data_IF_353217092584
#
_entry.id   IF_353217092584
#
_cell.length_a   1.000
_cell.length_b   1.000
_cell.length_c   1.000
_cell.angle_alpha   90.00
_cell.angle_beta   90.00
_cell.angle_gamma   90.00
#
_symmetry.space_group_name_H-M   'P 1'
#
loop_
_entity.id
_entity.type
_entity.pdbx_description
1 polymer ?
#
# COMPACT_ATOMS: atom_id res chain seq x y z
N UNK A 1 -6.12 -20.61 4.16
CA UNK A 1 -7.52 -20.65 4.25
C UNK A 1 -8.72 -21.65 3.05
N UNK A 2 -7.60 -22.47 1.94
CA UNK A 2 -8.35 -23.38 1.06
C UNK A 2 -9.74 -24.36 2.23
N UNK A 3 -10.83 -24.38 1.59
CA UNK A 3 -11.73 -24.76 1.96
C UNK A 3 -12.74 -24.36 3.35
N UNK A 4 -12.28 -22.90 3.74
CA UNK A 4 -12.88 -22.34 4.67
C UNK A 4 -14.49 -21.45 3.91
N UNK A 5 -14.13 -21.07 2.74
CA UNK A 5 -14.98 -20.58 2.11
C UNK A 5 -15.00 -20.71 0.50
N UNK A 6 -16.15 -20.06 -0.05
CA UNK A 6 -16.91 -20.76 -0.95
C UNK A 6 -16.87 -19.52 -2.02
N UNK A 7 -16.71 -18.25 -1.50
CA UNK A 7 -17.10 -16.98 -2.32
C UNK A 7 -16.32 -16.04 -1.96
N UNK A 8 -15.74 -14.56 -2.43
CA UNK A 8 -15.13 -13.59 -1.58
C UNK A 8 -15.30 -11.97 -2.54
N UNK A 9 -15.98 -10.89 -1.79
CA UNK A 9 -15.95 -9.89 -2.27
C UNK A 9 -15.12 -8.66 -2.07
N UNK A 10 -14.26 -8.40 -2.77
CA UNK A 10 -13.12 -7.79 -2.68
C UNK A 10 -13.81 -6.07 -2.77
N UNK A 11 -13.79 -5.20 -1.60
CA UNK A 11 -14.26 -3.79 -1.71
C UNK A 11 -13.33 -3.13 -1.56
N UNK A 12 -12.40 -2.20 -2.63
CA UNK A 12 -12.07 -0.96 -2.35
C UNK A 12 -10.48 -1.49 -1.83
N UNK A 13 -10.14 -2.64 -1.98
CA UNK A 13 -8.81 -3.09 -1.32
C UNK A 13 -8.37 -4.80 -1.66
N UNK A 14 -7.14 -4.67 -2.10
CA UNK A 14 -6.43 -6.09 -2.60
C UNK A 14 -5.06 -6.27 -1.72
N UNK A 15 -4.70 -7.74 -1.88
CA UNK A 15 -3.49 -7.64 -1.58
C UNK A 15 -2.09 -7.25 -2.16
N UNK A 16 -2.33 -6.58 -3.36
CA UNK A 16 -1.52 -6.27 -4.29
C UNK A 16 -1.07 -4.66 -3.96
N UNK A 17 -2.04 -4.06 -3.41
CA UNK A 17 -1.85 -2.37 -2.97
C UNK A 17 -1.04 -2.66 -2.14
N UNK A 18 -0.44 -1.08 -2.50
CA UNK A 18 0.99 -0.59 -1.93
C UNK A 18 1.24 -0.51 -0.46
N UNK A 19 -0.12 -0.49 0.59
CA UNK A 19 -0.67 0.15 1.51
C UNK A 19 -0.55 -1.66 2.27
N UNK A 20 -1.10 -2.65 2.02
CA UNK A 20 -1.64 -3.96 2.18
C UNK A 20 -0.27 -5.10 2.63
N UNK A 21 0.91 -4.44 2.40
CA UNK A 21 2.30 -5.57 2.42
C UNK A 21 3.68 -4.37 2.79
N UNK A 22 4.13 -5.36 3.75
CA UNK A 22 5.43 -4.68 4.35
C UNK A 22 6.30 -5.12 3.90
N UNK A 23 7.53 -4.95 2.96
CA UNK A 23 8.60 -5.03 2.50
C UNK A 23 10.13 -4.98 3.27
N UNK A 24 10.09 -4.51 4.42
CA UNK A 24 11.01 -4.36 5.40
C UNK A 24 10.74 -4.70 6.67
N UNK A 25 10.00 -5.05 6.90
CA UNK A 25 9.23 -5.72 8.45
C UNK A 25 9.61 -5.55 9.46
N UNK A 26 11.19 -6.25 9.32
CA UNK A 26 12.45 -6.15 10.41
C UNK A 26 12.95 -4.71 10.64
N UNK A 27 13.27 -4.25 9.60
CA UNK A 27 13.82 -2.18 9.69
C UNK A 27 12.38 -1.61 10.77
N UNK A 28 11.24 -1.74 9.68
CA UNK A 28 10.05 -1.11 10.82
C UNK A 28 10.31 -1.29 12.31
N UNK A 29 10.04 -2.71 12.56
CA UNK A 29 10.20 -3.60 13.79
C UNK A 29 11.66 -2.70 14.94
N UNK A 30 12.61 -2.53 14.46
CA UNK A 30 13.86 -1.90 14.84
C UNK A 30 13.75 -0.22 14.81
N UNK A 31 12.98 0.21 14.18
CA UNK A 31 13.07 1.61 14.19
C UNK A 31 12.08 2.37 15.37
N UNK A 32 10.69 1.46 15.45
CA UNK A 32 9.78 1.36 16.51
C UNK A 32 10.79 1.09 17.95
N UNK A 33 11.58 0.27 18.32
CA UNK A 33 12.38 -0.30 18.91
C UNK A 33 12.84 0.94 19.87
N UNK A 34 13.57 1.16 18.66
CA UNK A 34 14.41 2.50 18.96
C UNK A 34 13.87 3.88 19.30
N UNK A 35 12.77 4.19 18.78
CA UNK A 35 11.54 5.36 19.40
C UNK A 35 11.30 5.38 20.80
N UNK A 36 11.23 3.77 21.08
CA UNK A 36 10.73 3.74 22.39
C UNK A 36 12.05 3.78 23.35
N UNK A 37 13.19 3.70 23.04
CA UNK A 37 14.43 3.50 23.91
C UNK A 37 15.54 2.45 23.84
N UNK A 38 15.02 1.52 22.81
CA UNK A 38 16.18 0.18 22.69
C UNK A 38 16.37 0.51 21.52
N UNK A 39 17.99 0.58 21.39
CA UNK A 39 18.79 0.61 19.84
C UNK A 39 19.27 -0.44 19.43
N UNK A 40 19.13 -1.78 20.24
CA UNK A 40 19.64 -3.28 19.87
C UNK A 40 19.34 -3.60 18.52
N UNK A 41 20.01 -4.25 17.98
CA UNK A 41 19.74 -4.56 16.59
C UNK A 41 19.41 -6.51 16.61
N UNK A 42 19.70 -7.16 17.64
CA UNK A 42 19.68 -8.51 18.39
C UNK A 42 18.07 -8.73 18.24
N UNK A 43 17.11 -9.68 17.06
CA UNK A 43 15.68 -9.65 17.64
C UNK A 43 15.00 -10.24 19.02
N UNK A 44 16.17 -11.14 19.59
CA UNK A 44 15.06 -11.68 20.73
C UNK A 44 15.21 -10.67 22.05
N UNK A 45 16.40 -9.91 22.00
CA UNK A 45 16.51 -8.33 23.15
C UNK A 45 15.57 -7.61 22.26
N UNK A 46 14.91 -7.17 21.19
CA UNK A 46 14.40 -6.46 20.96
C UNK A 46 12.96 -6.92 21.25
N UNK A 47 12.62 -8.16 20.79
CA UNK A 47 11.67 -8.81 21.18
C UNK A 47 10.98 -8.66 22.95
N UNK A 48 12.46 -8.91 23.12
CA UNK A 48 11.97 -8.76 24.74
C UNK A 48 11.62 -7.53 25.37
N UNK A 49 12.24 -6.90 24.79
CA UNK A 49 12.38 -5.41 25.43
C UNK A 49 10.41 -4.69 24.74
N UNK A 50 10.25 -4.84 23.07
CA UNK A 50 8.93 -4.98 23.12
C UNK A 50 7.86 -5.62 24.17
N UNK A 51 7.64 -6.46 24.13
CA UNK A 51 7.06 -7.29 25.00
C UNK A 51 6.94 -6.45 26.32
N UNK A 52 8.12 -5.82 26.88
CA UNK A 52 7.91 -5.47 28.13
C UNK A 52 7.22 -3.89 27.96
N UNK A 53 7.27 -3.24 26.80
CA UNK A 53 6.59 -1.82 26.26
C UNK A 53 4.99 -2.05 26.67
N UNK A 54 4.44 -1.06 27.64
CA UNK A 54 2.84 -0.92 27.71
C UNK A 54 2.49 -1.07 26.32
N UNK A 55 1.44 -1.59 26.02
CA UNK A 55 0.46 -2.07 24.67
C UNK A 55 0.22 -0.01 24.20
N UNK A 56 -0.57 0.67 24.60
CA UNK A 56 -0.48 1.86 24.43
C UNK A 56 0.39 2.75 24.01
N UNK A 57 1.40 2.45 24.61
CA UNK A 57 3.22 3.50 23.84
C UNK A 57 2.93 2.71 22.48
N UNK A 58 3.04 1.30 22.50
CA UNK A 58 3.09 0.72 20.70
C UNK A 58 2.22 1.00 20.01
N UNK A 59 0.69 1.29 20.66
CA UNK A 59 -0.05 1.74 19.67
C UNK A 59 0.16 3.27 19.47
N UNK A 60 0.45 3.96 20.38
CA UNK A 60 0.58 5.75 19.75
C UNK A 60 1.28 6.06 18.99
N UNK A 61 2.53 5.35 19.07
CA UNK A 61 4.03 5.21 18.38
C UNK A 61 3.90 5.11 16.85
N UNK A 62 2.14 4.12 16.72
CA UNK A 62 2.12 4.01 14.86
C UNK A 62 1.74 5.50 14.28
N UNK A 63 1.11 6.23 14.76
CA UNK A 63 0.99 7.74 14.50
C UNK A 63 2.38 8.44 14.22
N UNK A 64 3.22 7.87 14.50
CA UNK A 64 4.39 9.07 14.45
C UNK A 64 4.72 8.89 13.02
N UNK A 65 4.83 9.89 11.98
CA UNK A 65 5.67 10.08 11.05
C UNK A 65 7.31 9.71 10.82
N UNK A 66 7.82 9.35 12.27
CA UNK A 66 9.38 9.22 12.08
C UNK A 66 9.59 7.68 11.38
N UNK A 67 9.16 7.02 11.03
CA UNK A 67 9.31 5.78 10.71
C UNK A 67 8.87 5.51 9.13
N UNK A 68 8.33 6.53 8.51
CA UNK A 68 7.96 7.20 6.81
C UNK A 68 9.50 7.85 6.12
N UNK A 69 9.90 7.18 5.04
CA UNK A 69 10.41 7.48 4.25
C UNK A 69 9.75 8.50 3.10
N UNK A 70 9.82 9.87 2.47
CA UNK A 70 9.45 10.99 1.56
C UNK A 70 8.27 10.00 0.66
N UNK A 71 9.12 8.83 0.48
CA UNK A 71 8.42 8.02 -0.57
C UNK A 71 7.30 7.20 0.22
N UNK A 72 7.55 6.50 1.42
CA UNK A 72 6.45 6.25 1.70
C UNK A 72 4.99 6.99 2.26
N UNK A 73 5.37 8.38 2.33
CA UNK A 73 4.64 9.48 3.23
C UNK A 73 3.44 10.17 1.67
N UNK A 74 4.17 9.72 0.73
CA UNK A 74 3.53 10.12 -0.55
C UNK A 74 2.89 9.08 -1.32
N UNK A 75 3.21 7.67 -0.95
CA UNK A 75 2.67 6.49 -1.88
C UNK A 75 1.73 5.23 -0.67
N UNK A 76 1.37 5.82 0.68
CA UNK A 76 1.56 4.69 1.73
C UNK A 76 0.63 5.87 2.65
N UNK A 77 -1.17 5.22 2.82
CA UNK A 77 -1.84 5.38 3.44
C UNK A 77 -1.52 5.48 4.65
N UNK A 78 -0.36 5.52 5.47
CA UNK A 78 0.11 6.10 7.12
C UNK A 78 -0.29 4.46 7.65
N UNK A 79 -0.21 3.54 7.03
CA UNK A 79 -0.06 2.01 7.52
C UNK A 79 0.98 1.17 7.62
N UNK A 80 2.00 1.17 8.68
CA UNK A 80 3.55 0.74 8.54
C UNK A 80 3.39 -0.68 8.88
N UNK A 81 2.77 -1.32 9.97
CA UNK A 81 2.93 -2.46 10.11
C UNK A 81 1.24 -3.33 9.42
N UNK A 82 1.84 -4.21 8.17
CA UNK A 82 1.11 -4.67 7.77
C UNK A 82 1.34 -6.04 7.59
N UNK A 83 0.55 -6.99 6.80
CA UNK A 83 1.11 -8.02 6.62
C UNK A 83 2.12 -8.43 5.58
N UNK A 84 3.52 -9.59 5.93
CA UNK A 84 4.20 -9.39 5.59
C UNK A 84 4.86 -10.96 5.42
N UNK A 85 6.06 -11.26 4.22
CA UNK A 85 6.57 -12.56 4.32
C UNK A 85 6.70 -13.27 5.62
N UNK A 86 6.49 -14.55 5.78
CA UNK A 86 6.57 -15.45 7.26
C UNK A 86 7.63 -16.14 6.65
N UNK A 87 8.85 -16.17 7.27
CA UNK A 87 10.19 -16.98 6.82
C UNK A 87 10.77 -17.84 7.70
N UNK A 88 9.84 -18.03 8.69
CA UNK A 88 9.70 -19.25 9.95
C UNK A 88 8.66 -19.49 10.57
N UNK A 89 8.80 -20.94 11.07
CA UNK A 89 7.64 -21.28 12.09
C UNK A 89 6.88 -22.67 10.97
N UNK A 90 6.01 -23.16 11.13
CA UNK A 90 5.69 -24.28 10.18
C UNK A 90 4.56 -24.54 9.61
N UNK A 91 3.71 -23.10 9.82
CA UNK A 91 2.41 -22.81 9.01
C UNK A 91 2.24 -21.41 9.15
N UNK A 92 3.36 -20.63 8.08
CA UNK A 92 3.11 -19.39 7.68
C UNK A 92 1.49 -18.93 7.10
N UNK A 93 1.03 -18.07 7.58
CA UNK A 93 -0.04 -17.66 7.15
C UNK A 93 0.37 -16.74 5.54
N UNK A 94 0.92 -16.11 5.68
CA UNK A 94 1.90 -15.45 4.11
C UNK A 94 3.10 -15.98 3.92
N UNK A 95 3.15 -17.34 2.84
CA UNK A 95 4.77 -17.62 2.65
C UNK A 95 5.77 -16.92 1.77
N UNK A 96 5.06 -16.30 1.23
CA UNK A 96 5.74 -15.53 -0.07
C UNK A 96 4.40 -14.26 -0.51
N UNK A 97 5.73 -13.66 -1.76
CA UNK A 97 4.95 -12.43 -1.45
C UNK A 97 3.24 -12.31 -2.47
N UNK A 98 2.24 -11.66 -2.32
CA UNK A 98 1.27 -11.66 -3.18
C UNK A 98 1.45 -12.05 -4.08
N UNK A 99 2.09 -11.25 -4.84
CA UNK A 99 2.42 -10.97 -6.35
C UNK A 99 2.93 -12.64 -7.23
N UNK A 100 3.86 -13.18 -6.15
CA UNK A 100 4.72 -14.60 -6.77
C UNK A 100 3.28 -15.19 -6.71
N UNK A 101 2.93 -15.29 -5.50
CA UNK A 101 1.59 -16.40 -4.91
C UNK A 101 0.28 -16.67 -6.33
N UNK A 102 -0.35 -14.92 -6.94
CA UNK A 102 -1.19 -14.83 -7.70
C UNK A 102 -0.26 -15.16 -8.71
N UNK A 103 1.04 -15.32 -9.94
CA UNK A 103 1.33 -15.26 -10.62
C UNK A 103 1.45 -17.23 -10.79
N UNK A 104 1.52 -17.56 -9.50
CA UNK A 104 1.73 -18.95 -9.78
C UNK A 104 0.12 -20.06 -9.51
N UNK A 105 -0.97 -18.97 -9.35
CA UNK A 105 -2.08 -19.25 -8.91
C UNK A 105 -2.16 -20.14 -7.75
N UNK A 106 -1.18 -19.81 -6.68
CA UNK A 106 -1.11 -20.10 -5.10
C UNK A 106 -1.89 -19.72 -4.40
N UNK A 107 -3.43 -19.52 -4.51
CA UNK A 107 -4.36 -18.82 -4.35
C UNK A 107 -5.92 -19.88 -3.88
N UNK A 108 -7.13 -19.84 -3.00
CA UNK A 108 -8.65 -19.94 -3.35
C UNK A 108 -8.75 -19.75 -4.62
N UNK A 109 -9.59 -21.10 -5.27
CA UNK A 109 -9.92 -20.59 -6.64
C UNK A 109 -11.45 -20.61 -6.18
N UNK A 110 -12.55 -19.61 -6.16
CA UNK A 110 -13.32 -19.20 -5.60
C UNK A 110 -14.31 -17.85 -6.83
N UNK A 111 -15.55 -18.32 -6.65
CA UNK A 111 -16.28 -16.60 -7.66
C UNK A 111 -15.59 -15.55 -7.06
N UNK A 112 -14.90 -14.71 -7.32
CA UNK A 112 -15.30 -13.13 -6.88
C UNK A 112 -16.00 -12.13 -7.25
N UNK A 113 -16.06 -11.44 -6.48
CA UNK A 113 -17.00 -9.72 -6.79
C UNK A 113 -15.65 -8.97 -6.34
N UNK A 114 -15.44 -8.10 -7.20
CA UNK A 114 -14.08 -6.80 -7.12
C UNK A 114 -14.77 -5.70 -7.60
N UNK A 115 -14.46 -4.80 -7.11
CA UNK A 115 -15.13 -3.46 -7.13
C UNK A 115 -13.93 -2.26 -6.48
N UNK A 116 -14.72 -1.24 -6.90
CA UNK A 116 -14.00 0.03 -6.50
C UNK A 116 -14.99 1.35 -6.06
N UNK A 117 -14.71 2.44 -5.80
CA UNK A 117 -15.59 3.40 -5.70
C UNK A 117 -15.04 4.35 -7.33
N UNK A 118 -16.00 5.38 -7.60
CA UNK A 118 -15.49 6.68 -8.45
C UNK A 118 -14.40 7.70 -7.67
N UNK A 119 -14.55 7.54 -6.72
CA UNK A 119 -13.75 8.41 -5.98
C UNK A 119 -12.64 7.92 -4.39
N UNK A 120 -11.89 7.16 -5.30
CA UNK A 120 -11.06 6.15 -3.88
C UNK A 120 -9.90 7.38 -3.35
N UNK A 121 -9.44 7.88 -3.92
CA UNK A 121 -8.70 8.40 -3.39
C UNK A 121 -9.00 9.85 -2.42
N UNK A 122 -10.38 9.76 -2.35
CA UNK A 122 -10.90 11.08 -1.84
C UNK A 122 -10.52 10.16 0.09
N UNK A 123 -10.22 9.01 0.44
CA UNK A 123 -9.80 8.47 1.23
C UNK A 123 -8.86 9.21 2.00
N UNK A 124 -7.25 9.55 1.24
CA UNK A 124 -6.40 10.06 1.71
C UNK A 124 -6.70 11.28 2.66
N UNK A 125 -7.41 12.30 2.07
CA UNK A 125 -8.33 13.92 2.54
C UNK A 125 -8.60 13.38 4.42
N UNK A 126 -9.54 12.01 4.10
CA UNK A 126 -9.61 11.99 5.90
C UNK A 126 -8.37 11.31 6.78
N UNK A 127 -7.29 10.88 6.28
CA UNK A 127 -6.96 9.82 6.76
C UNK A 127 -5.34 10.51 7.08
N UNK A 128 -4.88 11.24 6.24
CA UNK A 128 -3.66 11.98 6.04
C UNK A 128 -3.32 13.48 5.05
N UNK A 129 -2.81 13.99 5.58
CA UNK A 129 -3.24 15.30 4.53
C UNK A 129 -2.09 14.69 3.33
N UNK A 130 -2.71 15.69 1.77
CA UNK A 130 -1.34 15.17 1.01
C UNK A 130 -0.57 16.12 1.01
N UNK A 131 0.64 15.60 1.01
CA UNK A 131 2.10 16.21 0.81
C UNK A 131 2.72 16.67 -0.65
N UNK A 132 1.72 18.04 -1.10
CA UNK A 132 2.16 18.61 -1.93
C UNK A 132 3.52 18.88 -1.79
N UNK A 133 3.94 19.69 -0.96
CA UNK A 133 5.07 20.28 -0.68
C UNK A 133 6.40 19.04 -1.62
N UNK A 134 6.50 18.10 -0.99
CA UNK A 134 7.02 16.73 -1.30
C UNK A 134 6.92 16.65 -2.69
N UNK A 135 5.77 16.02 -3.35
CA UNK A 135 5.62 16.02 -4.64
C UNK A 135 5.70 16.97 -5.71
N UNK A 136 6.04 18.28 -5.54
CA UNK A 136 6.08 19.52 -5.70
C UNK A 136 8.19 19.37 -5.63
N UNK A 137 8.64 19.12 -5.00
CA UNK A 137 10.04 18.92 -4.48
C UNK A 137 10.73 18.06 -5.00
N UNK A 138 9.85 16.69 -5.03
CA UNK A 138 10.79 15.65 -5.88
C UNK A 138 9.56 14.84 -6.66
N UNK A 139 9.15 14.80 -7.53
CA UNK A 139 8.25 14.08 -8.69
C UNK A 139 8.40 12.60 -8.47
N UNK A 140 9.57 12.48 -8.88
CA UNK A 140 9.93 11.02 -8.57
C UNK A 140 9.29 10.29 -7.38
N UNK A 141 8.93 10.90 -5.82
CA UNK A 141 7.89 10.02 -5.08
C UNK A 141 6.66 9.93 -5.96
N UNK A 142 6.08 10.10 -6.96
CA UNK A 142 4.60 9.35 -7.67
C UNK A 142 5.35 8.20 -8.33
N UNK A 143 6.36 7.83 -8.77
CA UNK A 143 6.43 6.78 -9.24
C UNK A 143 7.02 5.67 -8.59
N UNK A 144 5.83 4.47 -9.03
CA UNK A 144 5.76 3.25 -8.15
C UNK A 144 6.43 2.50 -8.37
N UNK A 145 6.71 2.62 -6.83
CA UNK A 145 8.21 1.21 -6.88
C UNK A 145 8.53 -0.36 -7.64
N UNK A 146 6.83 -0.48 -8.28
CA UNK A 146 7.18 -1.33 -9.24
C UNK A 146 7.06 -1.47 -10.46
N UNK A 147 6.86 -0.26 -11.10
CA UNK A 147 7.72 0.32 -12.39
C UNK A 147 8.96 0.65 -12.61
N UNK A 148 9.98 0.66 -11.69
CA UNK A 148 11.53 1.10 -11.74
C UNK A 148 12.27 -0.18 -11.72
N UNK A 149 12.40 -0.68 -12.91
CA UNK A 149 13.48 -1.83 -13.34
C UNK A 149 15.06 -1.45 -13.14
N UNK A 150 14.79 0.26 -13.06
CA UNK A 150 16.09 0.57 -13.41
C UNK A 150 16.04 1.82 -12.43
N UNK A 151 17.47 1.98 -11.73
CA UNK A 151 18.21 2.93 -10.67
C UNK A 151 18.74 4.27 -11.16
N UNK A 152 18.05 4.16 -12.22
CA UNK A 152 18.47 6.00 -13.24
C UNK A 152 17.39 7.35 -12.45
N UNK A 153 17.87 8.15 -11.54
CA UNK A 153 17.29 9.27 -10.78
C UNK A 153 16.97 9.91 -11.87
N UNK A 154 17.31 10.29 -13.12
CA UNK A 154 16.75 11.70 -14.05
C UNK A 154 15.82 10.59 -14.73
N UNK A 155 15.89 9.19 -14.99
CA UNK A 155 13.91 8.84 -15.50
C UNK A 155 13.07 8.77 -14.84
N UNK A 156 13.53 8.76 -13.36
CA UNK A 156 12.31 8.61 -12.08
C UNK A 156 11.79 9.44 -12.17
N UNK A 157 12.66 10.88 -12.56
CA UNK A 157 12.20 12.25 -12.16
C UNK A 157 11.61 12.42 -13.51
N UNK A 158 11.55 11.99 -14.40
CA UNK A 158 11.09 12.37 -16.14
C UNK A 158 9.50 11.46 -16.06
N UNK A 159 9.59 10.20 -15.46
CA UNK A 159 8.29 9.83 -15.05
C UNK A 159 7.47 10.20 -13.91
N UNK A 160 8.09 10.31 -12.58
CA UNK A 160 7.40 11.29 -12.11
C UNK A 160 6.78 12.87 -12.48
N UNK A 161 7.65 13.67 -13.67
CA UNK A 161 6.54 14.58 -14.18
C UNK A 161 5.27 14.36 -15.37
N UNK A 162 5.68 13.15 -15.74
CA UNK A 162 5.01 12.68 -16.89
C UNK A 162 3.92 12.05 -16.12
N UNK A 163 3.88 11.45 -15.22
CA UNK A 163 2.18 11.03 -13.95
C UNK A 163 1.42 12.19 -13.55
N UNK A 164 1.90 13.06 -13.07
CA UNK A 164 1.88 13.80 -12.86
C UNK A 164 1.33 15.08 -13.55
N UNK A 165 1.60 15.66 -14.82
CA UNK A 165 1.39 16.07 -16.09
C UNK A 165 0.05 15.53 -16.26
N UNK A 166 0.24 14.17 -16.36
CA UNK A 166 -0.99 13.08 -17.47
C UNK A 166 -2.58 13.61 -16.39
N UNK A 167 -2.25 13.65 -15.31
CA UNK A 167 -3.62 13.50 -14.26
C UNK A 167 -3.88 14.79 -14.19
N UNK A 168 -2.61 16.25 -13.88
CA UNK A 168 -3.20 17.21 -13.82
C UNK A 168 -2.84 18.34 -14.52
N UNK A 169 -2.20 18.00 -15.88
CA UNK A 169 -1.79 19.11 -17.12
C UNK A 169 -1.15 20.50 -16.32
N UNK A 170 -0.33 19.96 -15.03
CA UNK A 170 0.44 20.87 -14.82
C UNK A 170 1.92 20.38 -14.35
N UNK A 171 2.63 21.09 -13.96
CA UNK A 171 3.82 20.66 -13.55
C UNK A 171 4.20 20.68 -12.13
N UNK A 172 3.23 20.96 -11.30
CA UNK A 172 2.53 21.30 -9.36
C UNK A 172 1.48 21.18 -9.43
N UNK A 173 1.58 20.34 -8.10
CA UNK A 173 -0.08 20.39 -7.74
C UNK A 173 -0.19 21.45 -6.04
N UNK A 174 -1.34 21.88 -6.46
CA UNK A 174 -2.04 22.72 -5.77
C UNK A 174 -2.97 22.03 -5.14
N UNK A 175 -3.95 22.87 -4.40
CA UNK A 175 -5.32 22.70 -4.26
C UNK A 175 -6.23 22.57 -5.54
N UNK A 176 -6.25 23.67 -6.45
CA UNK A 176 -6.97 23.24 -7.47
C UNK A 176 -7.40 23.07 -8.48
N UNK A 177 -6.12 21.89 -8.39
CA UNK A 177 -5.72 20.59 -9.38
C UNK A 177 -5.82 19.44 -8.24
N UNK A 178 -6.18 19.67 -7.41
CA UNK A 178 -6.73 18.50 -6.19
C UNK A 178 -7.06 17.17 -6.37
N UNK A 179 -8.82 17.45 -7.02
CA UNK A 179 -9.45 16.33 -7.77
C UNK A 179 -8.69 15.24 -8.71
N UNK A 180 -8.07 16.26 -9.32
CA UNK A 180 -7.52 15.35 -10.34
C UNK A 180 -5.81 14.65 -9.95
N UNK A 181 -4.89 15.20 -8.78
CA UNK A 181 -4.37 14.63 -8.11
C UNK A 181 -4.91 13.34 -7.02
N UNK A 182 -6.38 13.19 -6.81
CA UNK A 182 -6.70 12.26 -6.30
C UNK A 182 -7.04 11.21 -7.06
N UNK A 183 -7.39 11.56 -8.37
CA UNK A 183 -7.74 10.53 -9.24
C UNK A 183 -6.18 9.68 -9.39
N UNK A 184 -4.89 10.42 -9.70
CA UNK A 184 -3.83 9.91 -9.06
C UNK A 184 -3.62 8.95 -8.37
N UNK A 185 -3.85 9.56 -6.81
CA UNK A 185 -3.88 8.34 -5.52
C UNK A 185 -4.61 7.29 -5.56
N UNK A 186 -5.71 7.70 -6.10
CA UNK A 186 -7.02 6.55 -6.40
C UNK A 186 -6.77 5.35 -7.28
N UNK A 187 -6.01 5.56 -8.07
CA UNK A 187 -5.25 4.84 -8.86
C UNK A 187 -4.46 4.08 -8.73
N UNK A 188 -2.89 4.96 -8.20
CA UNK A 188 -1.71 4.15 -7.53
C UNK A 188 -2.45 3.31 -6.77
N UNK A 189 -3.20 3.43 -5.58
CA UNK A 189 -3.32 2.42 -4.24
C UNK A 189 -4.77 1.36 -4.37
N UNK A 190 -5.40 1.76 -5.37
CA UNK A 190 -7.02 1.09 -5.65
C UNK A 190 -6.72 0.79 -6.88
N UNK A 191 -6.89 1.23 -8.29
CA UNK A 191 -7.49 0.89 -9.29
C UNK A 191 -6.51 -0.33 -9.85
N UNK A 192 -5.34 0.32 -10.27
CA UNK A 192 -4.34 -0.37 -10.90
C UNK A 192 -4.18 -1.78 -10.39
N UNK A 193 -3.68 -1.92 -8.94
CA UNK A 193 -3.58 -2.99 -7.95
C UNK A 193 -4.87 -4.02 -8.13
N UNK A 194 -6.24 -3.33 -7.50
CA UNK A 194 -7.17 -4.67 -8.14
C UNK A 194 -7.58 -5.17 -9.45
N UNK A 195 -7.18 -4.02 -10.63
CA UNK A 195 -7.19 -4.05 -12.01
C UNK A 195 -5.99 -5.45 -12.38
N UNK A 196 -4.69 -5.78 -11.53
CA UNK A 196 -3.58 -6.62 -11.66
C UNK A 196 -4.51 -7.62 -10.97
N UNK A 197 -5.02 -8.08 -9.53
CA UNK A 197 -5.24 -8.56 -9.09
C UNK A 197 -6.99 -9.53 -10.38
N UNK A 198 -7.24 -8.82 -10.83
CA UNK A 198 -8.26 -9.26 -11.64
C UNK A 198 -7.92 -9.64 -12.70
N UNK A 199 -6.67 -9.74 -13.21
CA UNK A 199 -6.31 -10.15 -14.43
C UNK A 199 -5.90 -11.85 -13.60
N UNK A 200 -5.12 -11.37 -12.87
CA UNK A 200 -4.85 -13.01 -12.21
C UNK A 200 -5.80 -13.83 -11.87
N UNK A 201 -6.92 -13.38 -11.30
CA UNK A 201 -7.97 -14.65 -11.36
C UNK A 201 -8.59 -14.89 -12.71
N UNK A 202 -8.49 -13.95 -13.64
CA UNK A 202 -9.16 -14.49 -15.22
C UNK A 202 -8.39 -15.21 -15.71
N UNK A 203 -6.90 -15.31 -15.69
CA UNK A 203 -6.06 -16.38 -16.39
C UNK A 203 -6.21 -17.43 -15.33
N UNK A 204 -6.65 -17.87 -14.18
CA UNK A 204 -7.11 -18.52 -13.92
C UNK A 204 -8.53 -19.76 -13.76
N UNK A 205 -9.00 -18.96 -14.63
CA UNK A 205 -10.69 -19.01 -15.32
C UNK A 205 -11.38 -18.89 -14.03
N UNK A 206 -11.31 -17.58 -13.12
CA UNK A 206 -12.27 -17.75 -11.92
C UNK A 206 -13.30 -17.06 -12.51
N UNK A 207 -14.56 -17.40 -12.16
CA UNK A 207 -15.84 -15.95 -12.28
C UNK A 207 -15.50 -15.26 -11.50
N UNK A 208 -15.53 -14.05 -12.29
CA UNK A 208 -15.05 -12.56 -11.87
C UNK A 208 -16.47 -11.89 -11.47
N UNK A 209 -16.96 -11.21 -11.30
CA UNK A 209 -17.67 -10.06 -11.26
C UNK A 209 -17.19 -8.28 -11.20
N UNK A 210 -17.60 -7.58 -11.85
CA UNK A 210 -16.77 -6.50 -11.40
C UNK A 210 -17.86 -5.29 -11.13
N UNK A 211 -17.46 -4.23 -10.10
CA UNK A 211 -18.64 -3.21 -9.98
C UNK A 211 -17.82 -1.51 -9.79
N UNK A 212 -18.53 -0.62 -10.56
CA UNK A 212 -17.99 0.60 -9.84
C UNK A 212 -18.77 1.12 -8.92
N UNK A 213 -18.82 1.88 -8.03
CA UNK A 213 -19.72 2.37 -6.90
C UNK A 213 -19.84 3.88 -7.36
N UNK A 214 -20.63 4.49 -7.58
CA UNK A 214 -20.67 6.18 -8.18
C UNK A 214 -21.73 6.92 -7.35
N UNK A 215 -22.27 6.52 -6.23
CA UNK A 215 -22.75 7.24 -5.27
C UNK A 215 -22.32 8.32 -3.94
N UNK A 216 -22.78 8.95 -3.90
CA UNK A 216 -21.83 10.20 -2.96
C UNK A 216 -23.24 10.62 -1.92
N UNK A 217 -23.49 10.37 -0.63
CA UNK A 217 -24.34 10.31 0.45
C UNK A 217 -24.11 11.98 0.67
N UNK A 218 -24.99 12.76 0.84
CA UNK A 218 -24.60 14.19 1.70
C UNK A 218 -24.49 14.37 2.90
N UNK A 219 -24.26 12.89 3.68
CA UNK A 219 -24.91 12.97 5.41
C UNK A 219 -23.32 14.26 5.86
#
# INVERSE_FOLDING_TARGET
SRGLFHKAILQSGCSLSQWAFQDNPREKALLLARDLGCTSQDPDTVLDFLMGVPAMNLATSLYSDTFCTEKEMVQRVSIIFTPCVEKYGSAPFLPDYPYKLMERGEFAKVPIIIGLTDKEGMVVLTIKKPHFDLVNNDPSLLVPQNLTTTPDKEEELRLGKEILKFYTNTDSVTWDVAPQFLDLVGDIHFTIPLQNTRQYFLKQQIPVYSYLFTYTSPR
#
